data_IF_985223292486
#
_entry.id   IF_985223292486
#
_cell.length_a   1.000
_cell.length_b   1.000
_cell.length_c   1.000
_cell.angle_alpha   90.00
_cell.angle_beta   90.00
_cell.angle_gamma   90.00
#
_symmetry.space_group_name_H-M   'P 1'
#
loop_
_entity.id
_entity.type
_entity.pdbx_description
1 polymer ?
#
# COMPACT_ATOMS: atom_id res chain seq x y z
N UNK A 1 12.24 -22.36 -12.48
CA UNK A 1 11.69 -21.09 -13.10
C UNK A 1 10.40 -20.44 -11.36
N UNK A 2 9.53 -21.82 -11.06
CA UNK A 2 8.92 -21.54 -10.08
C UNK A 2 9.84 -20.69 -8.71
N UNK A 3 10.62 -21.21 -8.24
CA UNK A 3 11.48 -20.57 -7.43
C UNK A 3 11.49 -18.95 -7.56
N UNK A 4 12.21 -18.63 -8.94
CA UNK A 4 12.32 -17.40 -9.62
C UNK A 4 11.28 -16.40 -9.02
N UNK A 5 10.24 -16.81 -9.63
CA UNK A 5 9.47 -16.42 -9.49
C UNK A 5 8.25 -16.06 -8.25
N UNK A 6 8.90 -17.35 -6.93
CA UNK A 6 8.57 -16.57 -5.68
C UNK A 6 9.47 -15.87 -5.20
N UNK A 7 11.02 -15.61 -5.71
CA UNK A 7 11.54 -14.89 -4.64
C UNK A 7 11.62 -13.49 -5.49
N UNK A 8 10.87 -13.12 -6.77
CA UNK A 8 10.46 -11.78 -7.25
C UNK A 8 9.31 -11.48 -6.36
N UNK A 9 8.46 -12.04 -6.20
CA UNK A 9 7.29 -11.93 -5.90
C UNK A 9 7.41 -11.33 -4.12
N UNK A 10 8.17 -11.94 -3.59
CA UNK A 10 8.49 -12.00 -1.96
C UNK A 10 9.46 -10.74 -2.08
N UNK A 11 10.36 -10.00 -2.79
CA UNK A 11 11.33 -9.04 -3.14
C UNK A 11 10.34 -8.26 -3.33
N UNK A 12 9.19 -8.02 -4.21
CA UNK A 12 8.48 -6.98 -4.41
C UNK A 12 7.80 -6.93 -3.12
N UNK A 13 7.17 -7.76 -2.67
CA UNK A 13 6.77 -7.22 -1.30
C UNK A 13 6.88 -6.20 -0.71
N UNK A 14 7.90 -7.17 -0.04
CA UNK A 14 9.03 -6.33 0.77
C UNK A 14 9.61 -5.11 0.55
N UNK A 15 9.74 -4.72 -0.37
CA UNK A 15 10.41 -3.38 -1.53
C UNK A 15 8.92 -2.34 -1.72
N UNK A 16 7.77 -2.61 -1.87
CA UNK A 16 6.92 -2.10 -2.26
C UNK A 16 6.02 -1.58 -1.21
N UNK A 17 5.95 -2.15 0.18
CA UNK A 17 5.35 -2.11 1.54
C UNK A 17 5.76 -0.82 1.93
N UNK A 18 7.14 -1.21 2.34
CA UNK A 18 8.22 0.13 2.79
C UNK A 18 8.42 1.44 1.91
N UNK A 19 8.38 1.27 0.86
CA UNK A 19 8.48 2.25 0.10
C UNK A 19 7.19 2.91 -0.42
N UNK A 20 6.51 2.48 -0.63
CA UNK A 20 4.81 2.77 -0.67
C UNK A 20 4.36 3.39 1.01
N UNK A 21 4.99 2.79 2.10
CA UNK A 21 4.29 3.40 3.26
C UNK A 21 5.63 4.73 3.65
N UNK A 22 6.01 4.82 3.31
CA UNK A 22 7.33 5.96 3.40
C UNK A 22 7.34 7.03 2.03
N UNK A 23 6.41 6.65 1.31
CA UNK A 23 5.97 8.01 0.21
C UNK A 23 4.96 8.51 0.74
N UNK A 24 3.96 7.79 1.18
CA UNK A 24 2.97 8.22 1.71
C UNK A 24 3.16 9.18 3.15
N UNK A 25 3.86 8.93 4.07
CA UNK A 25 4.61 9.34 5.09
C UNK A 25 5.10 10.73 5.20
N UNK A 26 6.29 10.99 4.09
CA UNK A 26 6.32 11.88 3.75
C UNK A 26 5.72 13.17 3.09
N UNK A 27 4.56 12.86 2.22
CA UNK A 27 3.95 13.65 1.36
C UNK A 27 2.57 13.74 2.31
N UNK A 28 2.15 13.37 3.27
CA UNK A 28 1.22 13.36 3.92
C UNK A 28 2.13 14.51 5.79
N UNK A 29 3.04 14.17 6.15
CA UNK A 29 4.09 15.05 6.65
C UNK A 29 4.16 16.61 6.20
N UNK A 30 4.31 16.63 4.76
CA UNK A 30 4.47 17.88 3.68
C UNK A 30 3.23 18.50 4.01
N UNK A 31 1.92 17.83 3.31
CA UNK A 31 0.87 18.26 3.42
C UNK A 31 0.51 18.70 4.88
N UNK A 32 0.82 18.38 6.17
CA UNK A 32 0.76 18.46 7.72
C UNK A 32 1.34 20.14 7.73
N UNK A 33 2.49 20.16 7.63
CA UNK A 33 3.32 21.44 7.25
C UNK A 33 3.43 22.74 7.04
N UNK A 34 2.34 22.11 5.32
CA UNK A 34 2.64 22.91 4.27
C UNK A 34 1.58 23.55 4.12
N UNK A 35 0.32 23.25 3.69
CA UNK A 35 -0.80 23.54 3.11
C UNK A 35 -1.59 24.35 4.48
N UNK A 36 -1.75 25.52 4.65
CA UNK A 36 -2.89 26.10 5.34
C UNK A 36 -4.29 25.42 5.36
N UNK A 37 -4.78 25.44 4.41
CA UNK A 37 -6.01 25.42 4.40
C UNK A 37 -6.83 23.63 4.40
N UNK A 38 -7.44 23.39 5.03
CA UNK A 38 -8.34 22.81 5.84
C UNK A 38 -8.70 21.63 4.73
N UNK A 39 -9.76 22.00 3.44
CA UNK A 39 -10.30 21.63 2.51
C UNK A 39 -9.17 21.29 1.65
N UNK A 40 -8.25 21.77 1.07
CA UNK A 40 -6.87 21.16 -0.04
C UNK A 40 -6.29 19.97 0.88
N UNK A 41 -6.16 20.24 2.31
CA UNK A 41 -5.28 19.44 3.06
C UNK A 41 -6.31 17.42 2.67
N UNK A 42 -7.63 17.67 2.96
CA UNK A 42 -7.99 16.29 3.15
C UNK A 42 -8.26 16.09 1.43
N UNK A 43 -8.38 16.83 0.40
CA UNK A 43 -8.35 16.20 -1.16
C UNK A 43 -6.80 15.96 -1.51
N UNK A 44 -6.16 16.46 -1.06
CA UNK A 44 -4.47 15.64 -1.05
C UNK A 44 -4.26 14.65 -0.29
N UNK A 45 -4.51 14.34 0.81
CA UNK A 45 -4.67 13.39 1.38
C UNK A 45 -4.94 11.71 1.00
N UNK A 46 -6.83 12.46 0.32
CA UNK A 46 -7.64 11.25 -0.56
C UNK A 46 -7.06 10.47 -1.64
N UNK A 47 -6.39 11.64 -1.79
CA UNK A 47 -5.45 11.42 -3.84
C UNK A 47 -4.17 10.82 -2.92
N UNK A 48 -3.44 11.19 -2.21
CA UNK A 48 -2.03 10.21 -1.84
C UNK A 48 -2.25 9.02 -1.56
N UNK A 49 -3.42 8.86 -0.32
CA UNK A 49 -3.65 7.62 0.10
C UNK A 49 -4.31 6.64 -1.24
N UNK A 50 -5.01 7.49 -2.31
CA UNK A 50 -5.35 6.44 -3.37
C UNK A 50 -4.20 5.97 -4.81
N UNK A 51 -3.37 6.79 -4.68
CA UNK A 51 -1.89 6.17 -5.08
C UNK A 51 -1.28 5.23 -4.05
N UNK A 52 -1.15 5.42 -2.76
CA UNK A 52 -0.79 4.54 -1.94
C UNK A 52 -1.41 3.08 -2.30
N UNK A 53 -2.72 2.90 -2.05
CA UNK A 53 -3.52 1.54 -2.44
C UNK A 53 -3.21 1.27 -3.78
N UNK A 54 -3.23 1.95 -4.68
CA UNK A 54 -2.68 1.62 -6.51
C UNK A 54 -1.26 0.61 -6.29
N UNK A 55 -0.28 1.28 -5.80
CA UNK A 55 0.98 0.88 -5.63
C UNK A 55 1.11 -0.36 -4.42
N UNK A 56 0.33 -0.68 -3.86
CA UNK A 56 0.11 -1.76 -2.83
C UNK A 56 -0.66 -2.98 -3.28
N UNK A 57 -1.57 -2.46 -4.44
CA UNK A 57 -2.70 -3.31 -5.34
C UNK A 57 -1.91 -4.26 -6.62
N UNK A 58 -0.92 -3.56 -6.68
CA UNK A 58 0.06 -4.12 -7.75
C UNK A 58 0.34 -5.87 -7.75
N UNK A 59 1.07 -5.91 -6.05
CA UNK A 59 2.02 -6.91 -5.78
C UNK A 59 0.86 -7.97 -5.18
N UNK A 60 -0.55 -7.42 -5.24
CA UNK A 60 -1.69 -8.12 -4.76
C UNK A 60 -1.72 -8.95 -5.75
N UNK A 61 -2.14 -8.29 -6.44
CA UNK A 61 -3.08 -8.67 -8.09
C UNK A 61 -1.98 -9.63 -8.44
N UNK A 62 -0.55 -9.09 -8.88
CA UNK A 62 0.51 -10.37 -9.27
C UNK A 62 0.50 -11.61 -8.42
N UNK A 63 0.46 -11.85 -6.78
CA UNK A 63 0.34 -12.64 -6.12
C UNK A 63 -1.02 -13.50 -6.25
N UNK A 64 -2.03 -12.56 -6.79
CA UNK A 64 -3.58 -13.81 -7.02
C UNK A 64 -3.30 -14.59 -8.28
N UNK A 65 -2.63 -14.13 -9.34
CA UNK A 65 -2.28 -14.24 -10.37
C UNK A 65 -0.87 -15.62 -10.18
N UNK A 66 -0.41 -15.22 -10.15
CA UNK A 66 0.72 -16.21 -9.63
C UNK A 66 0.32 -17.67 -8.81
N UNK A 67 -0.67 -17.10 -7.71
CA UNK A 67 -1.33 -18.58 -6.88
C UNK A 67 -2.25 -19.80 -7.74
N UNK A 68 -2.91 -18.61 -8.46
CA UNK A 68 -3.31 -19.31 -9.71
C UNK A 68 -3.27 -20.21 -10.78
N UNK A 69 -2.02 -20.17 -11.09
CA UNK A 69 -0.98 -20.30 -12.11
C UNK A 69 -0.60 -21.58 -11.90
N UNK A 70 -0.01 -21.16 -10.05
CA UNK A 70 0.98 -21.98 -9.57
C UNK A 70 0.25 -22.27 -8.02
N UNK A 71 -0.98 -23.29 -8.46
CA UNK A 71 -1.29 -23.30 -7.08
C UNK A 71 -0.69 -24.45 -5.98
N UNK A 72 0.76 -24.93 -6.12
CA UNK A 72 1.21 -25.67 -5.19
C UNK A 72 2.07 -24.81 -4.34
N UNK A 73 2.41 -23.70 -4.65
CA UNK A 73 2.85 -22.44 -4.27
C UNK A 73 2.36 -21.53 -2.82
N UNK A 74 2.46 -21.93 -2.07
CA UNK A 74 1.65 -21.47 -0.72
C UNK A 74 2.59 -20.32 -0.49
N UNK A 75 3.51 -19.72 -0.98
CA UNK A 75 4.38 -18.29 -0.92
C UNK A 75 3.78 -17.11 -1.60
N UNK A 76 2.75 -17.92 -2.77
CA UNK A 76 2.25 -16.34 -3.28
C UNK A 76 0.94 -16.20 -2.86
N UNK A 77 0.09 -17.18 -1.39
CA UNK A 77 -0.80 -17.02 -0.95
C UNK A 77 -0.47 -15.75 0.46
N UNK A 78 0.37 -16.10 0.70
CA UNK A 78 1.30 -15.44 1.94
C UNK A 78 1.76 -13.95 1.60
N UNK A 79 2.41 -13.85 0.22
CA UNK A 79 2.06 -12.55 -0.18
C UNK A 79 1.14 -11.38 -0.44
N UNK A 80 0.18 -12.45 -1.06
CA UNK A 80 -1.18 -11.80 -1.20
C UNK A 80 -1.64 -11.29 -0.16
N UNK A 81 -1.90 -11.98 0.76
CA UNK A 81 -2.28 -11.63 2.40
C UNK A 81 -1.57 -10.65 3.14
N UNK A 82 -0.18 -10.18 2.83
CA UNK A 82 0.42 -9.55 3.48
C UNK A 82 0.01 -8.56 2.66
N UNK A 83 -0.39 -8.04 1.30
CA UNK A 83 -0.58 -7.14 0.47
C UNK A 83 -1.96 -6.71 1.08
N UNK A 84 -2.58 -7.40 0.78
CA UNK A 84 -4.17 -7.56 1.18
C UNK A 84 -4.35 -6.72 2.47
N UNK A 85 -3.51 -7.14 3.89
CA UNK A 85 -3.43 -5.95 5.19
C UNK A 85 -3.11 -4.97 5.14
N UNK A 86 -2.28 -4.52 4.37
CA UNK A 86 -1.18 -3.19 3.74
C UNK A 86 -2.35 -2.56 2.96
N UNK A 87 -3.05 -3.19 2.07
CA UNK A 87 -3.99 -2.36 1.47
C UNK A 87 -5.25 -1.69 2.71
N UNK A 88 -5.60 -2.67 3.48
CA UNK A 88 -6.77 -2.44 4.41
C UNK A 88 -5.99 -1.28 5.25
N UNK A 89 -4.88 -1.14 5.59
CA UNK A 89 -4.34 -0.57 6.47
C UNK A 89 -3.96 0.62 6.00
N UNK A 90 -4.05 0.76 4.55
CA UNK A 90 -3.37 1.65 4.20
C UNK A 90 -4.93 2.68 3.19
N UNK A 91 -6.32 2.02 3.59
CA UNK A 91 -7.47 2.78 3.55
C UNK A 91 -7.69 3.84 4.42
N UNK A 92 -7.48 5.32 3.51
CA UNK A 92 -8.11 5.88 4.28
C UNK A 92 -9.49 5.92 4.49
N UNK A 93 -10.02 6.06 5.87
CA UNK A 93 -10.78 5.86 6.69
C UNK A 93 -11.09 7.55 7.57
N UNK A 94 -12.12 7.43 7.59
CA UNK A 94 -12.50 9.20 8.23
C UNK A 94 -11.67 9.03 9.60
N UNK A 95 -11.90 7.82 10.62
CA UNK A 95 -10.72 7.81 11.80
C UNK A 95 -9.71 8.51 11.38
N UNK A 96 -9.07 7.72 10.72
CA UNK A 96 -7.65 8.33 10.51
C UNK A 96 -7.46 9.67 9.74
N UNK A 97 -8.36 10.27 8.69
CA UNK A 97 -8.21 11.23 8.65
C UNK A 97 -8.52 12.30 9.51
N UNK A 98 -9.06 12.14 10.65
CA UNK A 98 -9.89 12.99 11.88
C UNK A 98 -8.08 12.72 12.95
N UNK A 99 -7.71 11.78 12.89
CA UNK A 99 -6.53 11.65 13.71
C UNK A 99 -5.15 12.31 13.31
N UNK A 100 -5.47 12.69 11.50
CA UNK A 100 -4.28 13.60 10.81
C UNK A 100 -4.44 14.61 11.04
N UNK A 101 -5.74 15.24 11.49
CA UNK A 101 -6.19 16.64 11.59
C UNK A 101 -6.30 17.29 12.81
N UNK A 102 -6.53 16.36 14.07
CA UNK A 102 -6.54 16.89 15.21
C UNK A 102 -5.55 16.26 16.13
N UNK A 103 -4.96 15.57 16.30
CA UNK A 103 -3.63 15.80 16.74
C UNK A 103 -2.68 16.57 15.60
#
# INVERSE_FOLDING_TARGET
TVQILNTISIALVLVCIPLGLKYFSDKTKKLKNEVTDKQTRIVSYVRYAKQLMFVLGLPGIFAGVSYYLIPEDKTSLFCFLMSFVALVLSKPTEVKLQKFFIE
#
